data_IF_951673108319
#
_entry.id   IF_951673108319
#
_cell.length_a   1.000
_cell.length_b   1.000
_cell.length_c   1.000
_cell.angle_alpha   90.00
_cell.angle_beta   90.00
_cell.angle_gamma   90.00
#
_symmetry.space_group_name_H-M   'P 1'
#
loop_
_entity.id
_entity.type
_entity.pdbx_description
1 polymer ?
#
# COMPACT_ATOMS: atom_id res chain seq x y z
N UNK A 1 7.06 10.67 0.38
CA UNK A 1 5.96 10.08 -0.27
C UNK A 1 4.71 9.36 0.87
N UNK A 2 3.55 9.37 0.93
CA UNK A 2 2.60 9.42 1.32
C UNK A 2 2.36 7.88 1.89
N UNK A 3 2.00 7.38 3.53
CA UNK A 3 1.76 6.24 3.92
C UNK A 3 0.78 5.55 4.13
N UNK A 4 -0.46 6.78 3.97
CA UNK A 4 -1.44 5.65 3.81
C UNK A 4 -2.00 4.04 3.23
N UNK A 5 -2.23 3.48 3.77
CA UNK A 5 -2.86 2.01 2.99
C UNK A 5 -1.39 1.78 2.52
N UNK A 6 -0.09 2.08 2.33
CA UNK A 6 1.13 1.19 2.27
C UNK A 6 0.81 -0.37 3.39
N UNK A 7 1.28 -0.97 2.52
CA UNK A 7 1.95 -2.64 3.31
C UNK A 7 3.13 -2.66 3.78
N UNK A 8 3.25 -2.95 5.27
CA UNK A 8 4.19 -3.38 5.74
C UNK A 8 4.70 -4.72 6.29
N UNK A 9 5.38 -5.33 5.87
CA UNK A 9 5.65 -7.10 6.59
C UNK A 9 5.75 -6.53 8.24
N UNK A 10 5.87 -8.02 8.98
CA UNK A 10 5.65 -8.17 10.12
C UNK A 10 7.16 -7.65 10.47
N UNK A 11 7.26 -6.75 11.67
CA UNK A 11 8.44 -6.21 12.27
C UNK A 11 9.23 -5.48 11.03
N UNK A 12 8.17 -4.64 10.17
CA UNK A 12 8.95 -3.45 9.32
C UNK A 12 8.80 -2.09 10.28
N UNK A 13 9.61 -1.07 9.85
CA UNK A 13 8.98 -0.22 11.14
C UNK A 13 7.91 1.14 10.46
N UNK A 14 7.78 1.26 11.04
CA UNK A 14 6.17 2.53 10.33
C UNK A 14 6.53 3.54 9.37
N UNK A 15 5.77 4.41 9.20
CA UNK A 15 5.77 6.05 8.51
C UNK A 15 6.67 7.12 9.06
N UNK A 16 6.42 7.06 10.30
CA UNK A 16 6.94 7.90 10.81
C UNK A 16 8.19 7.51 10.98
N UNK A 17 8.93 6.42 11.64
CA UNK A 17 10.13 5.69 12.09
C UNK A 17 10.82 5.97 10.76
N UNK A 18 10.37 5.70 9.64
CA UNK A 18 10.62 5.70 7.99
C UNK A 18 11.48 7.54 7.98
N UNK A 19 10.00 8.12 8.42
CA UNK A 19 10.25 9.80 7.98
C UNK A 19 11.12 10.30 8.60
N UNK A 20 11.46 9.74 10.09
CA UNK A 20 12.77 10.25 11.26
C UNK A 20 13.88 9.91 10.61
N UNK A 21 14.08 8.47 10.10
CA UNK A 21 15.23 8.12 9.76
C UNK A 21 15.99 8.90 8.33
N UNK A 22 15.19 9.12 7.59
CA UNK A 22 15.47 10.28 6.34
C UNK A 22 15.73 11.38 6.60
N UNK A 23 14.97 11.91 8.06
CA UNK A 23 15.22 13.36 7.97
C UNK A 23 16.63 13.26 8.77
N UNK A 24 16.85 12.44 9.51
CA UNK A 24 18.28 12.27 10.44
C UNK A 24 19.21 11.99 9.64
N UNK A 25 19.20 11.06 8.39
CA UNK A 25 20.45 10.99 7.45
C UNK A 25 20.25 12.41 6.57
N UNK A 26 20.00 12.92 6.42
CA UNK A 26 19.97 14.65 5.63
C UNK A 26 19.29 14.85 4.91
N UNK A 27 18.05 14.03 4.53
CA UNK A 27 17.16 13.91 3.38
C UNK A 27 16.07 15.41 3.63
N UNK A 28 16.18 16.23 2.45
CA UNK A 28 14.66 17.65 2.85
C UNK A 28 13.73 16.51 2.40
N UNK A 29 12.76 16.77 3.48
CA UNK A 29 11.52 16.00 3.83
C UNK A 29 10.27 17.05 3.26
N UNK A 30 9.89 17.02 2.09
CA UNK A 30 8.61 17.50 1.08
C UNK A 30 6.90 16.92 1.58
N UNK A 31 6.54 17.53 2.38
CA UNK A 31 4.82 16.90 2.53
C UNK A 31 3.95 17.10 1.63
N UNK A 32 4.20 17.79 0.38
CA UNK A 32 3.18 18.13 -0.91
C UNK A 32 3.85 18.26 -2.35
N UNK A 33 3.96 17.30 -3.20
CA UNK A 33 4.53 17.74 -4.48
C UNK A 33 4.74 19.08 -4.62
N UNK A 34 3.84 19.65 -4.99
CA UNK A 34 3.97 21.46 -5.58
C UNK A 34 5.22 22.09 -4.68
N UNK A 35 6.10 21.24 -3.37
CA UNK A 35 6.45 22.22 -2.40
C UNK A 35 7.93 21.64 -2.96
N UNK A 36 8.40 20.42 -3.34
CA UNK A 36 9.38 20.36 -4.52
C UNK A 36 10.14 21.20 -5.20
N UNK A 37 9.99 22.03 -5.53
CA UNK A 37 10.46 23.50 -6.48
C UNK A 37 10.74 24.23 -4.88
N UNK A 38 10.34 24.60 -4.03
CA UNK A 38 11.10 25.30 -2.73
C UNK A 38 11.98 24.43 -2.43
N UNK A 39 11.64 23.00 -2.30
CA UNK A 39 12.63 22.41 -0.87
C UNK A 39 13.93 22.19 -2.14
N UNK A 40 14.09 22.06 -3.70
CA UNK A 40 15.04 21.97 -4.68
C UNK A 40 15.91 23.64 -4.07
N UNK A 41 15.11 24.80 -4.31
CA UNK A 41 15.92 26.02 -4.16
C UNK A 41 16.39 26.48 -2.90
N UNK A 42 15.88 25.89 -1.53
CA UNK A 42 16.41 26.08 -0.58
C UNK A 42 17.86 25.24 -0.37
N UNK A 43 18.21 23.09 -1.32
CA UNK A 43 18.92 22.87 -1.26
C UNK A 43 20.01 23.42 -2.34
N UNK A 44 19.88 23.76 -3.11
CA UNK A 44 20.20 25.02 -3.86
C UNK A 44 21.40 26.00 -3.21
N UNK A 45 20.57 26.86 -3.46
CA UNK A 45 21.12 28.13 -1.99
C UNK A 45 21.65 27.67 -1.08
N UNK A 46 22.22 26.53 -0.44
CA UNK A 46 22.92 25.80 0.80
C UNK A 46 23.69 24.88 -0.03
N UNK A 47 23.90 24.73 -0.99
CA UNK A 47 25.00 24.23 -2.04
C UNK A 47 26.14 25.39 -2.48
N UNK A 48 25.42 26.33 -2.95
CA UNK A 48 26.16 28.02 -3.27
C UNK A 48 26.88 28.37 -2.01
N UNK A 49 26.77 28.35 -0.95
CA UNK A 49 27.80 28.60 0.34
C UNK A 49 28.88 28.21 0.49
N UNK A 50 29.56 27.05 0.24
CA UNK A 50 30.73 26.50 -0.02
C UNK A 50 31.57 27.72 -0.57
N UNK A 51 32.57 28.28 0.11
CA UNK A 51 33.68 29.22 -0.78
C UNK A 51 34.72 28.01 -1.02
N UNK A 52 35.13 28.25 -2.44
CA UNK A 52 36.18 27.70 -3.30
C UNK A 52 35.55 26.22 -4.31
N UNK A 53 35.42 27.11 -5.58
CA UNK A 53 36.03 26.32 -6.42
C UNK A 53 36.05 27.65 -7.41
N UNK A 54 37.49 28.09 -7.91
CA UNK A 54 37.73 28.17 -8.98
C UNK A 54 37.06 29.08 -10.31
N UNK A 55 37.07 30.16 -11.03
CA UNK A 55 36.45 30.08 -11.84
C UNK A 55 37.37 29.04 -13.10
N UNK A 56 36.37 27.78 -14.19
CA UNK A 56 37.36 27.15 -14.50
C UNK A 56 36.52 27.89 -16.29
N UNK A 57 37.64 29.05 -16.76
CA UNK A 57 37.31 29.36 -18.34
C UNK A 57 37.60 28.81 -19.04
N UNK A 58 36.62 27.41 -19.21
CA UNK A 58 36.77 26.03 -20.35
C UNK A 58 35.43 25.82 -21.22
N UNK A 59 35.63 26.40 -22.57
CA UNK A 59 34.63 26.56 -23.52
C UNK A 59 33.82 24.83 -23.77
N UNK A 60 34.01 24.39 -23.12
CA UNK A 60 33.41 22.83 -23.23
C UNK A 60 31.82 23.03 -23.60
N UNK A 61 32.04 22.32 -25.06
CA UNK A 61 30.51 21.78 -26.33
C UNK A 61 30.14 20.76 -25.29
N UNK A 62 28.81 20.81 -25.03
CA UNK A 62 27.87 19.66 -24.67
C UNK A 62 27.82 18.72 -26.21
N UNK A 63 28.38 17.71 -26.45
CA UNK A 63 28.46 16.54 -27.40
C UNK A 63 27.35 16.25 -26.22
N UNK A 64 25.65 16.46 -26.98
CA UNK A 64 24.72 15.46 -26.64
C UNK A 64 25.07 14.03 -27.13
N UNK A 65 25.06 12.70 -26.77
CA UNK A 65 25.37 11.40 -27.08
C UNK A 65 23.83 10.94 -27.68
N UNK A 66 23.86 11.05 -28.64
CA UNK A 66 22.32 10.33 -29.45
C UNK A 66 22.20 8.51 -28.82
N UNK A 67 21.51 8.12 -27.75
CA UNK A 67 21.61 6.78 -27.30
C UNK A 67 20.39 5.93 -28.48
N UNK A 68 20.79 5.47 -29.21
CA UNK A 68 19.85 4.34 -30.63
C UNK A 68 19.80 3.18 -29.20
N UNK A 69 19.10 3.19 -27.90
CA UNK A 69 18.28 1.97 -27.91
C UNK A 69 16.84 1.88 -28.72
N UNK A 70 17.26 0.37 -29.58
CA UNK A 70 15.54 0.21 -30.45
C UNK A 70 14.87 0.30 -29.26
N UNK A 71 13.90 0.79 -28.94
CA UNK A 71 12.88 0.86 -28.43
C UNK A 71 11.61 -0.12 -29.05
N UNK A 72 11.88 -1.48 -27.61
CA UNK A 72 10.92 -3.00 -28.07
C UNK A 72 9.42 -1.85 -27.75
N UNK A 73 8.57 -1.69 -28.42
CA UNK A 73 6.80 -1.80 -28.42
C UNK A 73 6.66 -2.62 -27.31
N UNK A 74 5.88 -2.04 -26.25
CA UNK A 74 5.44 -3.18 -25.14
C UNK A 74 3.71 -2.74 -25.72
N UNK A 75 3.31 -4.32 -25.88
CA UNK A 75 2.17 -4.66 -26.38
C UNK A 75 1.65 -3.85 -25.32
N UNK A 76 0.51 -3.31 -25.66
CA UNK A 76 -0.77 -2.91 -24.84
C UNK A 76 -1.56 -3.31 -24.00
N UNK A 77 -0.89 -4.30 -23.28
CA UNK A 77 -1.86 -5.21 -22.49
C UNK A 77 -2.68 -4.14 -21.03
N UNK A 78 -4.00 -4.47 -21.05
CA UNK A 78 -4.70 -3.54 -19.66
C UNK A 78 -3.72 -3.90 -18.25
N UNK A 79 -2.84 -2.58 -17.97
CA UNK A 79 -2.75 -2.38 -16.87
C UNK A 79 -3.68 -2.72 -15.44
N UNK A 80 -3.54 -4.30 -15.17
CA UNK A 80 -4.84 -4.17 -14.38
C UNK A 80 -3.84 -3.16 -12.61
N UNK A 81 -4.94 -2.88 -12.08
CA UNK A 81 -4.71 -2.16 -10.86
C UNK A 81 -3.99 -2.70 -10.11
N UNK A 82 -2.89 -2.20 -9.06
CA UNK A 82 -2.64 -2.69 -7.61
C UNK A 82 -4.19 -2.26 -7.05
N UNK A 83 -4.92 -2.69 -6.12
CA UNK A 83 -4.08 -3.50 -4.45
C UNK A 83 -5.22 -4.49 -4.09
N UNK A 84 -5.31 -5.93 -3.80
CA UNK A 84 -5.54 -6.29 -2.80
C UNK A 84 -4.28 -7.56 -2.43
N UNK A 85 -4.23 -7.97 -1.03
CA UNK A 85 -3.48 -9.08 -0.72
C UNK A 85 -4.81 -10.21 -0.34
N UNK A 86 -4.83 -10.85 -1.11
CA UNK A 86 -5.63 -12.47 -0.57
C UNK A 86 -5.47 -12.91 0.90
N UNK A 87 -5.90 -12.61 1.93
CA UNK A 87 -5.54 -13.71 3.53
C UNK A 87 -6.67 -14.58 3.24
N UNK A 88 -6.11 -15.87 3.93
CA UNK A 88 -7.46 -16.69 3.77
C UNK A 88 -7.91 -16.93 5.45
N UNK A 89 -9.10 -17.82 5.49
CA UNK A 89 -9.25 -18.24 7.27
C UNK A 89 -7.98 -19.21 7.19
N UNK A 90 -8.46 -18.94 8.75
CA UNK A 90 -7.42 -19.80 9.82
C UNK A 90 -7.32 -20.95 9.42
N UNK A 91 -8.92 -21.72 9.54
CA UNK A 91 -9.28 -23.30 8.93
C UNK A 91 -8.44 -23.84 8.16
N UNK A 92 -8.74 -22.49 6.48
CA UNK A 92 -7.85 -22.79 5.54
C UNK A 92 -6.60 -23.34 5.69
N UNK A 93 -6.04 -22.14 6.60
CA UNK A 93 -4.40 -22.19 6.74
C UNK A 93 -4.01 -23.40 7.38
N UNK A 94 -4.92 -23.87 8.14
CA UNK A 94 -4.63 -25.09 9.00
C UNK A 94 -4.63 -26.64 8.29
N UNK A 95 -5.41 -26.86 7.27
CA UNK A 95 -5.67 -27.14 6.28
C UNK A 95 -4.82 -27.40 5.10
N UNK A 96 -4.04 -26.36 4.83
CA UNK A 96 -2.67 -26.14 3.98
C UNK A 96 -1.67 -26.55 4.60
N UNK A 97 -1.88 -26.50 6.13
CA UNK A 97 -0.76 -26.84 7.26
C UNK A 97 -0.71 -28.89 7.07
N UNK A 98 -1.76 -28.92 7.16
CA UNK A 98 -2.05 -30.17 7.34
C UNK A 98 -1.74 -30.97 6.19
N UNK A 99 -2.12 -30.79 4.91
CA UNK A 99 -1.38 -31.12 3.92
C UNK A 99 0.21 -31.40 3.45
N UNK A 100 0.88 -30.35 4.59
CA UNK A 100 2.38 -30.43 4.50
C UNK A 100 2.82 -31.20 5.86
N UNK A 101 1.77 -31.84 6.24
CA UNK A 101 1.94 -32.91 7.59
C UNK A 101 2.45 -31.67 8.72
N UNK A 102 2.20 -30.80 8.86
CA UNK A 102 2.46 -30.23 10.07
C UNK A 102 1.18 -29.83 10.61
N UNK A 103 1.54 -30.10 12.48
CA UNK A 103 0.79 -30.42 13.05
C UNK A 103 0.12 -28.82 13.58
N UNK A 104 -1.24 -29.33 13.83
CA UNK A 104 -1.97 -27.96 14.44
C UNK A 104 -2.90 -28.54 15.66
N UNK A 105 -3.37 -27.48 16.17
CA UNK A 105 -4.39 -27.34 17.70
C UNK A 105 -5.31 -26.31 17.36
N UNK A 106 -6.54 -26.68 16.74
CA UNK A 106 -7.70 -25.50 17.03
C UNK A 106 -8.04 -25.46 18.65
N UNK A 107 -7.72 -26.01 19.33
CA UNK A 107 -8.82 -26.03 19.96
C UNK A 107 -8.07 -25.60 21.99
N UNK A 108 -6.73 -24.93 21.56
CA UNK A 108 -6.15 -24.26 22.17
C UNK A 108 -6.24 -22.76 22.66
N UNK A 109 -7.20 -22.46 23.73
CA UNK A 109 -7.18 -21.22 24.04
C UNK A 109 -5.09 -20.32 24.48
N UNK A 110 -4.99 -19.36 24.11
CA UNK A 110 -3.71 -19.23 24.15
C UNK A 110 -2.84 -19.51 25.67
N UNK A 111 -1.47 -20.12 25.46
CA UNK A 111 -1.13 -20.40 26.25
C UNK A 111 -0.07 -19.60 26.47
N UNK A 112 0.97 -18.88 27.48
CA UNK A 112 1.79 -17.75 27.44
C UNK A 112 2.65 -18.10 27.40
N UNK A 113 2.88 -19.02 25.83
CA UNK A 113 4.44 -19.29 25.98
C UNK A 113 4.35 -19.48 24.57
N UNK A 114 3.63 -19.26 23.76
CA UNK A 114 3.29 -19.19 22.25
C UNK A 114 4.53 -18.04 22.07
N UNK A 115 5.48 -18.72 20.84
CA UNK A 115 6.22 -17.83 19.92
C UNK A 115 5.58 -17.50 18.62
N UNK A 116 5.87 -16.30 17.69
CA UNK A 116 5.15 -15.45 16.11
C UNK A 116 6.70 -16.77 15.24
N UNK A 117 6.51 -17.20 14.51
CA UNK A 117 7.43 -17.76 12.93
C UNK A 117 6.63 -17.30 11.97
N UNK A 118 6.98 -16.50 11.04
CA UNK A 118 6.33 -16.62 9.69
C UNK A 118 7.96 -16.32 8.56
N UNK A 119 6.97 -16.49 7.68
CA UNK A 119 8.32 -16.41 6.15
C UNK A 119 7.39 -15.28 5.36
N UNK A 120 8.28 -14.13 4.68
CA UNK A 120 8.03 -13.11 4.18
C UNK A 120 8.70 -12.32 3.42
N UNK A 121 8.73 -11.64 2.66
CA UNK A 121 10.12 -10.81 1.64
C UNK A 121 10.64 -9.79 2.84
N UNK A 122 12.01 -9.82 2.42
CA UNK A 122 12.80 -8.81 3.24
C UNK A 122 12.92 -7.56 1.55
N UNK A 123 12.38 -6.92 1.75
CA UNK A 123 12.64 -6.07 0.94
C UNK A 123 13.93 -5.13 0.86
N UNK A 124 14.59 -5.27 2.01
CA UNK A 124 16.13 -4.78 2.11
C UNK A 124 17.16 -5.83 1.66
N UNK A 125 16.95 -6.71 1.90
CA UNK A 125 17.78 -8.25 1.50
C UNK A 125 17.90 -8.58 0.17
N UNK A 126 15.98 -8.09 -0.42
CA UNK A 126 15.62 -8.22 -1.64
C UNK A 126 15.59 -10.10 -2.06
N UNK A 127 15.27 -10.82 -0.67
CA UNK A 127 15.15 -12.28 -0.49
C UNK A 127 13.74 -12.46 0.47
N UNK A 128 13.57 -13.91 0.54
CA UNK A 128 12.55 -14.26 1.38
C UNK A 128 13.43 -14.50 2.56
N UNK A 129 12.43 -14.18 3.71
CA UNK A 129 13.11 -14.37 5.05
C UNK A 129 12.26 -15.27 6.02
N UNK A 130 12.89 -15.80 6.77
CA UNK A 130 12.39 -16.22 8.04
C UNK A 130 12.19 -14.73 9.65
N UNK A 131 11.18 -14.35 9.43
CA UNK A 131 10.72 -13.62 10.81
C UNK A 131 10.38 -14.03 12.01
N UNK A 132 10.91 -14.44 13.30
CA UNK A 132 10.97 -14.89 14.46
C UNK A 132 11.10 -13.84 15.53
N UNK A 133 9.58 -13.75 16.61
CA UNK A 133 9.48 -13.27 17.69
C UNK A 133 9.22 -13.93 18.93
N UNK A 134 9.98 -13.60 19.63
CA UNK A 134 9.80 -14.42 21.19
C UNK A 134 8.22 -14.63 21.84
N UNK A 135 6.78 -13.45 21.16
CA UNK A 135 5.97 -13.27 21.43
C UNK A 135 4.84 -13.33 20.36
N UNK A 136 3.84 -14.32 20.87
CA UNK A 136 2.44 -14.27 19.64
C UNK A 136 2.19 -12.98 18.69
N UNK A 137 2.74 -11.91 19.14
CA UNK A 137 2.18 -11.06 18.22
C UNK A 137 3.88 -10.21 17.64
N UNK A 138 3.59 -10.10 16.28
CA UNK A 138 4.72 -9.59 15.58
C UNK A 138 5.13 -7.85 15.98
N UNK A 139 5.80 -8.09 17.29
CA UNK A 139 6.66 -7.20 17.65
C UNK A 139 7.87 -6.72 16.87
N UNK A 140 8.04 -5.58 16.03
CA UNK A 140 8.84 -4.92 15.42
C UNK A 140 10.33 -5.08 16.55
N UNK A 141 10.60 -4.78 17.62
CA UNK A 141 11.47 -4.49 18.81
C UNK A 141 11.76 -6.04 19.29
N UNK A 142 11.08 -7.00 18.96
CA UNK A 142 11.48 -8.47 19.62
C UNK A 142 11.34 -9.69 17.88
N UNK A 143 11.16 -9.14 17.12
CA UNK A 143 11.52 -9.58 15.66
C UNK A 143 12.63 -9.79 15.26
N UNK A 144 13.11 -10.76 14.71
CA UNK A 144 14.69 -10.87 14.13
C UNK A 144 14.28 -11.27 12.94
N UNK A 145 14.50 -10.96 11.87
CA UNK A 145 14.51 -11.32 10.51
C UNK A 145 15.81 -12.17 9.76
N UNK A 146 16.02 -13.27 9.12
CA UNK A 146 16.79 -14.21 8.99
C UNK A 146 16.67 -13.80 7.25
N UNK A 147 16.99 -13.21 6.33
CA UNK A 147 17.16 -13.52 5.11
C UNK A 147 17.86 -14.44 4.40
N UNK A 148 17.18 -15.32 3.20
CA UNK A 148 17.31 -16.64 2.74
C UNK A 148 17.94 -16.68 1.17
N UNK A 149 18.57 -17.36 0.26
CA UNK A 149 18.33 -17.53 -0.85
C UNK A 149 17.15 -17.87 -1.51
N UNK A 150 16.21 -17.14 -2.63
CA UNK A 150 14.69 -17.72 -3.24
C UNK A 150 15.20 -18.98 -3.98
N UNK A 151 16.45 -19.18 -4.44
CA UNK A 151 16.74 -20.54 -5.20
C UNK A 151 17.04 -21.78 -4.56
N UNK A 152 16.82 -21.37 -2.75
CA UNK A 152 17.25 -22.48 -2.09
C UNK A 152 15.43 -23.44 -1.99
N UNK A 153 16.36 -24.81 -2.37
CA UNK A 153 15.65 -26.16 -2.34
C UNK A 153 15.13 -26.16 -0.49
N UNK A 154 16.02 -26.65 0.29
CA UNK A 154 16.13 -27.02 1.68
C UNK A 154 16.70 -25.60 2.40
N UNK A 155 16.15 -25.36 3.55
CA UNK A 155 16.97 -25.03 4.37
C UNK A 155 17.87 -25.34 4.92
N UNK A 156 19.04 -24.69 5.63
CA UNK A 156 20.15 -25.09 6.18
C UNK A 156 20.27 -24.59 7.57
N UNK A 157 20.86 -25.86 7.73
CA UNK A 157 20.86 -26.22 9.41
C UNK A 157 21.50 -24.73 10.32
N UNK A 158 22.33 -24.10 9.63
CA UNK A 158 22.65 -23.05 10.27
C UNK A 158 21.28 -22.03 10.53
N UNK A 159 20.59 -21.69 9.41
CA UNK A 159 19.55 -20.65 9.49
C UNK A 159 18.45 -21.33 11.05
N UNK A 160 18.06 -22.80 10.79
CA UNK A 160 17.35 -23.40 11.67
C UNK A 160 17.65 -22.76 12.97
N UNK A 161 19.13 -23.14 13.32
CA UNK A 161 20.10 -22.76 14.67
C UNK A 161 19.81 -21.54 15.18
N UNK A 162 20.23 -20.73 14.26
CA UNK A 162 20.12 -18.90 14.39
C UNK A 162 18.67 -18.46 15.19
N UNK A 163 17.60 -18.85 14.41
CA UNK A 163 15.98 -19.09 14.63
C UNK A 163 15.66 -19.67 16.10
N UNK A 164 16.36 -20.85 16.29
CA UNK A 164 16.10 -21.35 17.49
C UNK A 164 16.48 -21.00 18.76
N UNK A 165 17.78 -20.46 18.08
CA UNK A 165 18.69 -19.22 19.46
C UNK A 165 17.79 -18.10 19.77
N UNK A 166 17.26 -17.60 18.46
CA UNK A 166 16.58 -16.07 19.10
C UNK A 166 15.79 -16.28 19.77
N UNK A 167 14.89 -17.47 19.81
CA UNK A 167 13.31 -17.97 20.31
C UNK A 167 13.56 -18.46 21.15
N UNK A 168 14.93 -18.76 21.97
CA UNK A 168 14.93 -19.43 23.47
C UNK A 168 14.96 -21.08 22.94
N UNK A 169 14.62 -21.90 21.80
CA UNK A 169 14.15 -22.79 22.10
C UNK A 169 15.26 -24.11 22.56
N UNK A 170 14.33 -25.32 23.18
CA UNK A 170 15.51 -26.12 23.24
C UNK A 170 16.08 -27.34 21.90
N UNK A 171 16.89 -27.77 22.37
CA UNK A 171 17.97 -28.36 21.01
C UNK A 171 16.99 -29.19 20.54
N UNK A 172 16.11 -29.94 21.28
CA UNK A 172 15.05 -31.05 20.77
C UNK A 172 14.21 -30.81 19.91
N UNK A 173 13.56 -29.30 19.83
CA UNK A 173 12.82 -29.05 19.18
C UNK A 173 13.16 -28.26 17.83
N UNK A 174 14.46 -28.63 17.39
CA UNK A 174 15.14 -28.04 16.00
C UNK A 174 15.19 -28.83 15.12
N UNK A 175 15.01 -29.62 15.11
CA UNK A 175 14.45 -31.46 14.14
C UNK A 175 13.06 -30.66 13.48
N UNK A 176 12.08 -30.21 14.64
CA UNK A 176 10.87 -30.36 14.31
C UNK A 176 10.28 -28.56 13.50
N UNK A 177 11.46 -27.84 14.34
CA UNK A 177 11.64 -26.26 13.70
C UNK A 177 11.89 -26.64 12.20
N UNK A 178 13.08 -27.41 11.76
CA UNK A 178 13.21 -27.74 10.52
C UNK A 178 12.25 -28.15 10.23
N UNK A 179 11.94 -29.00 10.29
CA UNK A 179 10.85 -29.01 9.21
C UNK A 179 9.65 -28.46 8.79
N UNK A 180 9.44 -27.79 10.12
CA UNK A 180 7.62 -26.58 9.87
C UNK A 180 8.12 -25.32 8.87
N UNK A 181 9.75 -25.16 9.48
CA UNK A 181 9.62 -23.60 8.64
C UNK A 181 10.26 -23.94 6.74
N UNK A 182 10.57 -25.81 6.91
CA UNK A 182 11.07 -26.06 5.40
C UNK A 182 9.24 -26.51 5.08
N UNK A 183 7.92 -26.78 5.62
CA UNK A 183 7.01 -26.79 5.54
C UNK A 183 6.56 -25.66 4.63
N UNK A 184 6.46 -24.40 5.55
CA UNK A 184 6.02 -23.03 5.06
C UNK A 184 6.74 -22.17 4.07
N UNK A 185 7.94 -22.70 3.79
CA UNK A 185 9.00 -22.27 2.65
C UNK A 185 7.92 -23.19 1.14
N UNK A 186 7.41 -24.20 1.47
CA UNK A 186 7.22 -24.94 0.47
C UNK A 186 5.73 -24.60 -0.12
N UNK A 187 5.07 -24.29 0.64
CA UNK A 187 3.84 -23.32 1.16
C UNK A 187 3.82 -21.76 0.00
N UNK A 188 5.06 -21.42 0.29
CA UNK A 188 5.08 -19.74 0.35
C UNK A 188 5.81 -20.09 -1.30
N UNK A 189 6.40 -20.41 -1.85
CA UNK A 189 6.68 -20.80 -3.14
C UNK A 189 5.71 -21.41 -3.92
N UNK A 190 5.14 -22.85 -3.62
CA UNK A 190 4.00 -23.54 -4.09
C UNK A 190 3.18 -22.58 -4.31
N UNK A 191 2.32 -21.74 -3.54
CA UNK A 191 1.14 -21.00 -3.41
C UNK A 191 1.56 -19.71 -4.21
N UNK A 192 2.45 -19.05 -3.98
CA UNK A 192 2.65 -17.81 -4.10
C UNK A 192 2.29 -16.79 -3.10
N UNK A 193 2.98 -17.15 -1.35
CA UNK A 193 2.54 -16.51 -0.72
C UNK A 193 3.33 -15.17 -0.94
N UNK A 194 3.39 -14.16 -0.01
CA UNK A 194 3.75 -12.79 0.43
C UNK A 194 4.04 -12.64 1.87
N UNK A 195 3.08 -13.45 2.35
CA UNK A 195 3.51 -13.66 3.69
C UNK A 195 2.84 -15.64 4.57
N UNK A 196 3.54 -15.59 5.65
CA UNK A 196 2.70 -16.81 5.59
C UNK A 196 3.30 -16.65 7.42
N UNK A 197 2.22 -16.16 8.28
CA UNK A 197 2.44 -15.98 9.36
C UNK A 197 1.81 -17.44 10.24
N UNK A 198 2.64 -17.62 11.61
CA UNK A 198 2.05 -18.65 12.43
C UNK A 198 2.30 -18.26 13.80
N UNK A 199 1.51 -18.78 14.56
CA UNK A 199 1.76 -18.98 16.14
C UNK A 199 1.92 -20.43 16.36
N UNK A 200 3.01 -20.39 16.76
CA UNK A 200 3.66 -21.39 17.30
C UNK A 200 3.48 -22.13 18.78
N UNK A 201 3.39 -22.98 19.41
CA UNK A 201 4.17 -23.38 20.92
C UNK A 201 4.57 -24.70 20.79
N UNK A 202 5.56 -24.82 21.74
CA UNK A 202 6.63 -25.51 21.96
C UNK A 202 6.74 -26.47 22.94
N UNK A 203 5.87 -27.75 22.90
CA UNK A 203 6.18 -28.72 24.39
C UNK A 203 7.85 -29.23 24.99
N UNK A 204 7.74 -29.39 26.29
CA UNK A 204 8.81 -29.71 26.40
C UNK A 204 9.83 -31.03 26.40
N UNK A 205 9.17 -31.57 25.86
CA UNK A 205 9.30 -32.80 24.82
C UNK A 205 9.77 -32.57 23.14
N UNK A 206 10.06 -31.41 23.35
CA UNK A 206 10.17 -30.58 21.92
C UNK A 206 9.36 -30.66 20.73
N UNK A 207 7.90 -31.25 20.96
CA UNK A 207 6.82 -31.15 19.96
C UNK A 207 6.04 -29.55 19.72
N UNK A 208 6.58 -29.30 18.38
CA UNK A 208 5.86 -28.05 17.61
C UNK A 208 4.58 -28.38 17.54
N UNK A 209 3.95 -27.49 17.84
CA UNK A 209 1.94 -26.83 17.41
C UNK A 209 1.96 -25.73 16.98
N UNK A 210 0.70 -25.52 16.08
CA UNK A 210 0.55 -24.47 15.34
C UNK A 210 -0.59 -24.23 15.66
N UNK A 211 -1.17 -23.07 16.83
CA UNK A 211 -2.52 -22.51 17.01
C UNK A 211 -3.20 -21.43 16.37
N UNK A 212 -2.03 -20.59 16.10
CA UNK A 212 -2.95 -19.30 15.17
C UNK A 212 -2.06 -19.71 13.61
N UNK A 213 -2.82 -19.25 12.68
CA UNK A 213 -2.43 -19.19 10.95
C UNK A 213 -3.17 -18.00 10.45
N UNK A 214 -2.18 -17.02 10.09
CA UNK A 214 -2.78 -15.78 8.72
C UNK A 214 -1.60 -15.73 7.87
N UNK A 215 -2.17 -16.73 6.56
CA UNK A 215 -1.47 -16.95 5.23
C UNK A 215 -1.99 -16.01 3.85
N UNK A 216 -0.97 -15.18 3.75
CA UNK A 216 -1.35 -14.33 2.81
C UNK A 216 -0.68 -14.05 1.33
N UNK A 217 -1.58 -14.24 0.30
CA UNK A 217 -1.55 -14.73 -1.00
C UNK A 217 -1.33 -13.59 -2.29
N UNK A 218 -0.56 -13.24 -3.21
CA UNK A 218 -0.27 -12.58 -4.27
C UNK A 218 -1.15 -12.48 -5.39
N UNK A 219 -2.03 -11.74 -5.45
CA UNK A 219 -3.15 -11.71 -6.15
C UNK A 219 -2.58 -11.10 -7.98
N UNK A 220 -1.66 -10.59 -7.78
CA UNK A 220 -0.80 -10.45 -8.92
C UNK A 220 -0.15 -11.57 -9.98
N UNK A 221 -0.15 -12.81 -8.88
CA UNK A 221 0.50 -14.02 -9.63
C UNK A 221 -0.83 -14.51 -10.39
N UNK A 222 -2.40 -14.51 -9.97
CA UNK A 222 -3.87 -14.99 -10.35
C UNK A 222 -4.20 -14.05 -11.37
N UNK A 223 -4.26 -12.37 -11.31
CA UNK A 223 -5.11 -11.69 -12.45
C UNK A 223 -3.95 -11.22 -13.47
N UNK A 224 -3.00 -11.99 -13.52
CA UNK A 224 -1.90 -12.25 -14.46
C UNK A 224 -1.34 -13.59 -15.64
N UNK A 225 -2.19 -14.37 -14.63
CA UNK A 225 -1.43 -15.47 -15.48
C UNK A 225 -2.57 -16.80 -15.28
N UNK A 226 -3.94 -16.28 -14.11
CA UNK A 226 -4.32 -17.83 -13.96
C UNK A 226 -4.01 -18.60 -12.93
N UNK A 227 -3.22 -18.34 -12.24
CA UNK A 227 -2.54 -18.97 -11.40
C UNK A 227 -2.97 -19.30 -10.35
N UNK A 228 -2.92 -20.31 -9.19
CA UNK A 228 -3.37 -20.35 -7.63
C UNK A 228 -4.94 -20.63 -7.83
N UNK A 229 -5.71 -20.63 -8.71
CA UNK A 229 -6.78 -20.25 -8.68
C UNK A 229 -7.52 -21.16 -7.84
N UNK A 230 -7.19 -22.12 -6.88
CA UNK A 230 -7.84 -23.22 -5.73
C UNK A 230 -8.18 -22.15 -4.49
N UNK A 231 -6.02 -21.32 -4.56
CA UNK A 231 -6.09 -20.56 -3.64
C UNK A 231 -7.08 -19.07 -3.56
N UNK A 232 -7.06 -18.73 -4.61
CA UNK A 232 -8.56 -17.46 -5.24
C UNK A 232 -9.95 -18.21 -4.75
N UNK A 233 -10.18 -19.30 -5.00
CA UNK A 233 -12.00 -19.92 -4.67
C UNK A 233 -11.72 -20.16 -2.97
N UNK A 234 -11.02 -19.74 -2.34
CA UNK A 234 -11.22 -19.69 -0.39
C UNK A 234 -11.22 -17.67 0.03
N UNK A 235 -11.13 -16.59 -1.16
CA UNK A 235 -12.28 -16.03 -0.32
C UNK A 235 -13.14 -15.98 -0.74
N UNK A 236 -13.54 -15.32 0.89
CA UNK A 236 -14.80 -14.76 0.98
C UNK A 236 -15.08 -13.18 0.98
N UNK A 237 -16.08 -12.90 0.12
CA UNK A 237 -16.31 -11.34 -0.24
C UNK A 237 -17.36 -11.57 1.16
N UNK A 238 -18.15 -12.25 1.94
CA UNK A 238 -18.96 -11.54 2.51
C UNK A 238 -18.55 -10.92 4.32
N UNK A 239 -17.09 -11.14 4.47
CA UNK A 239 -16.05 -11.03 5.46
C UNK A 239 -15.40 -9.68 5.26
N UNK A 240 -15.65 -9.55 3.79
CA UNK A 240 -15.08 -8.29 3.70
C UNK A 240 -15.55 -6.67 3.16
N UNK A 241 -15.13 -5.41 3.64
CA UNK A 241 -16.30 -4.22 3.74
C UNK A 241 -17.01 -3.90 1.71
N UNK A 242 -17.98 -4.07 2.25
CA UNK A 242 -18.91 -4.27 1.00
C UNK A 242 -18.31 -3.44 0.06
N UNK A 243 -18.20 -1.81 0.25
CA UNK A 243 -17.86 -0.87 -0.63
C UNK A 243 -16.44 -1.14 -1.38
N UNK A 244 -15.89 -1.99 -0.42
CA UNK A 244 -14.53 -2.40 -0.97
C UNK A 244 -14.56 -3.50 -2.39
N UNK A 245 -15.12 -4.18 -1.45
CA UNK A 245 -15.43 -5.34 -3.10
C UNK A 245 -16.47 -4.83 -4.12
N UNK A 246 -17.27 -3.35 -3.90
CA UNK A 246 -18.36 -2.99 -5.21
C UNK A 246 -16.77 -2.22 -6.29
N UNK A 247 -16.23 -1.66 -5.26
CA UNK A 247 -15.34 -0.97 -5.83
C UNK A 247 -14.00 -1.55 -6.84
N UNK A 248 -13.74 -2.87 -6.53
CA UNK A 248 -12.92 -3.55 -6.94
C UNK A 248 -13.20 -4.22 -8.27
N UNK A 249 -14.78 -3.54 -8.51
CA UNK A 249 -15.76 -4.32 -10.13
C UNK A 249 -15.11 -3.58 -10.97
N UNK A 250 -15.09 -2.58 -10.98
CA UNK A 250 -14.65 -0.90 -11.65
C UNK A 250 -13.02 -1.11 -11.81
N UNK A 251 -12.43 -1.64 -10.97
CA UNK A 251 -10.47 -1.65 -10.67
C UNK A 251 -10.48 -0.61 -10.03
N UNK A 252 -11.30 0.10 -8.88
CA UNK A 252 -11.07 1.19 -8.33
C UNK A 252 -10.59 0.64 -6.87
N UNK A 253 -9.17 1.32 -6.33
CA UNK A 253 -8.95 0.65 -5.23
C UNK A 253 -9.42 1.79 -4.00
N UNK A 254 -10.94 1.27 -3.39
CA UNK A 254 -11.03 1.65 -2.26
C UNK A 254 -10.26 1.15 -0.96
N UNK A 255 -10.40 2.02 -0.35
CA UNK A 255 -10.14 1.70 1.39
C UNK A 255 -10.77 2.17 2.40
N UNK A 256 -11.77 1.71 2.98
CA UNK A 256 -12.41 2.57 4.12
C UNK A 256 -11.59 2.64 5.32
N UNK A 257 -11.34 3.56 5.68
CA UNK A 257 -10.79 4.50 7.07
C UNK A 257 -11.41 4.95 8.38
N UNK A 258 -11.26 3.85 9.35
CA UNK A 258 -11.51 3.88 10.57
C UNK A 258 -12.28 5.12 11.02
N UNK A 259 -12.68 5.27 12.36
CA UNK A 259 -12.78 6.28 13.16
C UNK A 259 -14.29 7.51 12.19
N UNK A 260 -13.92 8.70 12.96
CA UNK A 260 -14.87 9.54 12.32
C UNK A 260 -14.76 10.84 11.12
N UNK A 261 -14.10 10.13 10.14
CA UNK A 261 -13.67 10.51 8.68
C UNK A 261 -14.85 11.38 8.15
N UNK A 262 -14.64 12.42 7.63
CA UNK A 262 -16.16 13.44 6.84
C UNK A 262 -15.53 13.75 5.86
N UNK A 263 -13.99 13.24 5.31
CA UNK A 263 -14.26 14.20 3.59
C UNK A 263 -13.77 12.80 2.73
N UNK A 264 -14.78 12.52 1.71
CA UNK A 264 -14.24 11.75 0.85
C UNK A 264 -13.09 11.98 0.09
N UNK A 265 -12.37 11.16 0.01
CA UNK A 265 -11.31 11.27 -1.26
C UNK A 265 -11.72 10.58 -2.85
N UNK A 266 -11.34 11.20 -3.63
CA UNK A 266 -10.95 10.50 -5.10
C UNK A 266 -9.76 11.11 -5.82
N UNK A 267 -9.03 10.50 -5.66
CA UNK A 267 -7.87 10.39 -6.66
C UNK A 267 -7.14 9.83 -7.61
N UNK A 268 -6.26 10.06 -8.61
CA UNK A 268 -5.96 8.89 -9.41
C UNK A 268 -4.18 9.01 -9.35
N UNK A 269 -3.76 7.89 -9.28
CA UNK A 269 -2.51 7.32 -8.16
C UNK A 269 -2.00 7.17 -7.33
N UNK A 270 -1.82 5.76 -6.76
CA UNK A 270 -1.49 5.84 -5.33
C UNK A 270 -0.99 6.48 -4.63
N UNK A 271 0.11 6.36 -5.10
CA UNK A 271 1.62 7.70 -4.38
C UNK A 271 0.62 9.41 -4.23
N UNK A 272 -0.02 9.72 -5.29
CA UNK A 272 -0.73 10.92 -4.83
C UNK A 272 -1.81 10.41 -3.98
N UNK A 273 -2.83 9.55 -4.06
CA UNK A 273 -3.98 9.32 -2.82
C UNK A 273 -3.35 9.32 -1.72
N UNK A 274 -2.66 8.76 -1.27
CA UNK A 274 -1.39 8.52 0.04
C UNK A 274 -1.59 10.03 0.60
N UNK A 275 -0.52 10.25 -0.43
CA UNK A 275 -0.15 12.16 0.01
C UNK A 275 -1.33 12.98 0.27
N UNK A 276 -2.28 12.53 -0.38
CA UNK A 276 -3.59 13.57 -0.18
C UNK A 276 -4.58 12.99 1.11
N UNK A 277 -4.09 11.83 1.39
CA UNK A 277 -4.96 11.75 2.66
C UNK A 277 -4.06 12.54 4.22
N UNK A 278 -2.95 12.03 3.79
CA UNK A 278 -1.78 12.79 4.67
C UNK A 278 -1.72 14.03 4.59
N UNK A 279 -1.82 14.58 3.57
CA UNK A 279 -1.88 16.42 3.63
C UNK A 279 -3.12 16.22 4.30
N UNK A 280 -4.83 16.42 3.65
CA UNK A 280 -5.16 16.92 4.68
C UNK A 280 -5.43 16.63 5.81
N UNK A 281 -5.11 15.30 6.26
CA UNK A 281 -4.53 15.14 7.98
C UNK A 281 -3.59 15.89 8.71
N UNK A 282 -2.72 16.60 8.05
CA UNK A 282 -1.56 17.80 8.22
C UNK A 282 -2.54 18.93 8.49
N UNK A 283 -3.70 19.28 7.92
CA UNK A 283 -4.36 20.55 7.74
C UNK A 283 -5.53 20.42 8.41
N UNK A 284 -5.63 19.37 9.80
CA UNK A 284 -6.39 19.23 10.73
C UNK A 284 -8.01 18.32 9.67
N UNK A 285 -8.22 17.89 8.42
CA UNK A 285 -9.33 17.01 8.20
C UNK A 285 -8.96 15.74 8.22
N UNK A 286 -10.33 15.22 8.47
CA UNK A 286 -10.45 13.99 8.66
C UNK A 286 -11.02 12.72 7.59
N UNK A 287 -10.11 12.13 7.08
CA UNK A 287 -10.57 11.06 5.27
C UNK A 287 -11.45 10.25 6.10
N UNK A 288 -12.73 9.96 5.28
CA UNK A 288 -13.48 8.78 5.48
C UNK A 288 -12.95 7.56 4.89
N UNK A 289 -12.42 7.70 3.48
CA UNK A 289 -11.28 6.98 2.68
C UNK A 289 -10.04 7.21 1.97
N UNK A 290 -9.69 6.35 1.74
CA UNK A 290 -8.49 6.13 0.19
C UNK A 290 -9.25 5.84 -0.90
N UNK A 291 -8.79 6.70 -1.90
CA UNK A 291 -9.28 6.13 -2.80
C UNK A 291 -8.95 6.16 -4.32
N UNK A 292 -7.73 5.25 -5.14
CA UNK A 292 -6.98 5.55 -6.08
C UNK A 292 -8.38 5.00 -7.57
N UNK A 293 -8.11 5.68 -8.25
CA UNK A 293 -9.11 5.33 -9.34
C UNK A 293 -8.10 4.38 -10.71
N UNK A 294 -7.22 3.62 -10.09
CA UNK A 294 -6.48 2.55 -10.76
C UNK A 294 -5.46 3.50 -12.08
N UNK A 295 -5.23 4.40 -11.41
CA UNK A 295 -4.58 5.60 -12.81
C UNK A 295 -5.09 6.12 -14.03
N UNK A 296 -6.61 5.50 -14.07
CA UNK A 296 -7.46 6.00 -15.30
C UNK A 296 -8.82 6.70 -14.76
N UNK A 297 -8.83 7.94 -14.23
CA UNK A 297 -10.23 8.69 -14.41
C UNK A 297 -10.75 8.63 -15.34
N UNK A 298 -11.50 7.54 -15.84
CA UNK A 298 -12.58 7.56 -17.00
C UNK A 298 -13.95 8.58 -16.83
N UNK A 299 -15.15 8.81 -17.12
CA UNK A 299 -16.24 8.71 -16.93
C UNK A 299 -16.78 7.98 -15.76
N UNK A 300 -17.32 6.88 -16.31
CA UNK A 300 -17.19 5.81 -15.23
C UNK A 300 -16.42 5.43 -14.55
N UNK A 301 -15.42 5.44 -14.07
CA UNK A 301 -14.43 5.18 -12.83
C UNK A 301 -14.63 6.18 -12.14
N UNK A 302 -14.91 7.61 -12.56
CA UNK A 302 -15.35 9.11 -11.76
C UNK A 302 -16.91 8.39 -11.18
N UNK A 303 -18.00 7.77 -11.73
CA UNK A 303 -19.06 7.81 -11.31
C UNK A 303 -19.37 6.65 -10.18
N UNK A 304 -18.36 5.29 -10.68
CA UNK A 304 -18.68 4.32 -9.80
C UNK A 304 -17.88 5.03 -8.23
N UNK A 305 -16.32 5.84 -8.82
CA UNK A 305 -15.70 6.36 -7.01
C UNK A 305 -17.17 7.33 -6.63
N UNK A 306 -17.44 7.89 -6.83
CA UNK A 306 -18.51 9.13 -6.29
C UNK A 306 -19.90 7.96 -5.58
N UNK A 307 -20.12 6.94 -6.36
CA UNK A 307 -21.05 5.85 -5.64
C UNK A 307 -20.84 5.43 -4.24
N UNK A 308 -19.30 5.01 -4.25
CA UNK A 308 -18.47 4.07 -3.13
C UNK A 308 -18.66 5.47 -2.26
N UNK A 309 -18.10 6.08 -2.36
CA UNK A 309 -17.85 7.79 -1.55
C UNK A 309 -19.49 8.07 -0.86
N UNK A 310 -20.24 7.61 -1.79
CA UNK A 310 -21.45 8.63 -0.77
C UNK A 310 -22.40 7.45 -0.47
N UNK A 311 -21.95 6.22 -0.15
CA UNK A 311 -22.59 5.17 0.45
C UNK A 311 -22.02 5.11 1.44
N UNK A 312 -20.96 6.35 2.24
CA UNK A 312 -20.63 6.15 3.51
C UNK A 312 -21.55 7.62 3.83
N UNK A 313 -21.96 7.57 4.84
CA UNK A 313 -23.36 8.11 5.34
C UNK A 313 -21.99 9.27 6.51
N UNK A 314 -20.67 9.26 6.62
CA UNK A 314 -20.34 9.72 7.51
C UNK A 314 -19.79 10.96 6.31
N UNK A 315 -20.12 11.09 5.16
CA UNK A 315 -19.16 12.02 4.28
C UNK A 315 -19.88 13.00 3.89
N UNK A 316 -19.20 14.23 4.58
CA UNK A 316 -19.78 15.55 4.47
C UNK A 316 -18.94 16.57 3.42
N UNK A 317 -17.86 16.36 2.85
CA UNK A 317 -17.49 17.13 1.58
C UNK A 317 -16.54 15.61 0.80
N UNK A 318 -16.57 16.16 -0.04
CA UNK A 318 -15.63 14.84 -0.97
C UNK A 318 -14.31 16.07 -2.04
N UNK A 319 -13.56 15.93 -1.62
CA UNK A 319 -12.09 16.08 -2.70
C UNK A 319 -11.26 15.35 -3.25
N UNK A 320 -11.97 15.51 -4.74
CA UNK A 320 -11.06 15.32 -5.83
C UNK A 320 -9.80 15.70 -6.07
N UNK A 321 -8.89 15.19 -6.59
CA UNK A 321 -7.54 15.48 -6.04
C UNK A 321 -7.19 14.59 -7.80
N UNK A 322 -7.33 15.14 -8.87
CA UNK A 322 -6.80 14.51 -10.64
C UNK A 322 -5.57 15.31 -11.12
N UNK A 323 -4.30 14.24 -11.47
CA UNK A 323 -3.40 14.79 -11.70
C UNK A 323 -3.24 14.48 -13.68
N UNK A 324 -4.19 15.05 -14.40
CA UNK A 324 -4.49 14.67 -16.11
C UNK A 324 -3.40 14.37 -16.67
N UNK A 325 -2.44 13.26 -16.05
CA UNK A 325 -1.39 12.68 -17.50
C UNK A 325 -2.36 12.48 -18.42
N UNK A 326 -2.85 11.26 -19.17
CA UNK A 326 -3.08 10.53 -20.06
C UNK A 326 -4.47 11.16 -20.22
N UNK A 327 -5.22 10.98 -19.18
CA UNK A 327 -6.81 12.14 -19.66
C UNK A 327 -6.33 13.48 -19.19
N UNK A 328 -7.27 14.42 -20.59
CA UNK A 328 -7.40 15.90 -20.34
C UNK A 328 -8.19 16.16 -19.57
N UNK A 329 -7.89 17.47 -18.64
CA UNK A 329 -8.94 18.03 -17.40
C UNK A 329 -10.41 18.33 -17.93
N UNK A 330 -10.16 18.97 -18.84
CA UNK A 330 -12.01 18.80 -19.58
C UNK A 330 -12.67 17.65 -19.18
N UNK A 331 -12.14 16.31 -19.71
CA UNK A 331 -13.13 15.46 -19.87
C UNK A 331 -13.22 15.06 -18.45
N UNK A 332 -12.28 15.18 -17.65
CA UNK A 332 -12.56 14.72 -15.70
C UNK A 332 -13.41 15.64 -15.55
N UNK A 333 -13.31 17.11 -15.70
CA UNK A 333 -14.31 17.92 -15.71
C UNK A 333 -15.95 17.36 -15.59
N UNK A 334 -15.94 16.81 -17.24
CA UNK A 334 -17.45 16.66 -17.74
C UNK A 334 -18.07 15.55 -16.81
N UNK A 335 -16.82 14.61 -16.94
CA UNK A 335 -17.45 12.78 -15.98
C UNK A 335 -17.65 13.27 -14.76
N UNK A 336 -16.78 14.62 -13.75
CA UNK A 336 -17.53 14.73 -12.78
C UNK A 336 -18.81 15.59 -12.68
N UNK A 337 -19.09 16.69 -13.33
CA UNK A 337 -20.49 17.48 -13.55
C UNK A 337 -21.50 16.47 -14.08
N UNK A 338 -21.46 15.31 -14.64
CA UNK A 338 -22.06 14.28 -15.32
C UNK A 338 -22.45 13.51 -13.91
N UNK A 339 -21.10 12.90 -13.43
CA UNK A 339 -21.72 12.00 -12.30
C UNK A 339 -22.31 12.49 -10.95
N UNK A 340 -22.18 14.37 -11.07
CA UNK A 340 -22.99 14.60 -9.63
C UNK A 340 -24.32 15.04 -10.38
N UNK A 341 -24.70 15.12 -11.19
CA UNK A 341 -26.03 15.46 -11.94
C UNK A 341 -26.85 13.93 -11.54
N UNK A 342 -26.32 12.33 -12.33
CA UNK A 342 -26.96 11.21 -12.49
C UNK A 342 -27.00 10.87 -11.35
N UNK A 343 -26.20 11.22 -9.90
CA UNK A 343 -26.17 10.01 -8.81
C UNK A 343 -27.03 11.53 -8.01
N UNK A 344 -27.03 12.25 -7.97
CA UNK A 344 -28.22 13.46 -7.98
C UNK A 344 -27.23 14.09 -6.28
N UNK A 345 -26.28 14.36 -6.44
CA UNK A 345 -25.43 14.61 -5.42
C UNK A 345 -25.59 16.12 -4.74
N UNK A 346 -25.58 15.93 -2.98
CA UNK A 346 -26.20 16.85 -2.83
C UNK A 346 -24.93 17.25 -1.42
N UNK A 347 -23.68 16.54 -1.44
CA UNK A 347 -22.75 16.18 -0.82
C UNK A 347 -21.33 17.53 -1.61
N UNK A 348 -20.84 18.87 -1.22
CA UNK A 348 -20.37 19.61 -1.88
C UNK A 348 -18.84 18.96 -2.13
N UNK A 349 -18.35 19.02 -3.46
CA UNK A 349 -17.35 18.92 -3.83
C UNK A 349 -16.09 20.01 -4.35
N UNK A 350 -15.29 19.56 -3.86
CA UNK A 350 -13.81 20.44 -4.23
C UNK A 350 -12.98 19.50 -4.95
N UNK A 351 -12.75 20.47 -5.95
CA UNK A 351 -11.73 19.74 -6.90
C UNK A 351 -10.89 20.34 -7.16
N UNK A 352 -9.24 19.79 -7.30
CA UNK A 352 -8.07 20.47 -7.90
C UNK A 352 -7.88 19.45 -9.29
N UNK A 353 -7.94 20.01 -10.50
CA UNK A 353 -7.42 19.39 -11.40
C UNK A 353 -6.41 20.21 -12.24
N UNK A 354 -5.22 19.14 -12.18
CA UNK A 354 -3.39 19.91 -12.98
C UNK A 354 -3.10 18.76 -14.34
N UNK A 355 -2.76 19.74 -15.28
CA UNK A 355 -2.55 18.73 -16.26
C UNK A 355 -3.28 19.68 -17.58
N UNK A 356 -2.80 18.67 -18.60
CA UNK A 356 -3.63 19.47 -20.23
C UNK A 356 -5.26 19.48 -20.03
N UNK A 357 -5.36 20.86 -20.32
CA UNK A 357 -6.52 21.58 -20.26
C UNK A 357 -7.33 22.02 -18.47
N UNK A 358 -6.05 21.96 -17.81
CA UNK A 358 -6.86 22.24 -16.76
C UNK A 358 -7.62 23.42 -16.32
N UNK A 359 -7.29 24.94 -16.65
CA UNK A 359 -7.94 25.84 -17.01
C UNK A 359 -9.19 25.61 -17.77
N UNK A 360 -9.39 25.35 -18.63
CA UNK A 360 -10.50 24.78 -19.06
C UNK A 360 -11.63 23.63 -18.26
N UNK A 361 -11.10 22.66 -17.73
CA UNK A 361 -11.86 22.01 -17.05
C UNK A 361 -12.12 23.13 -15.65
N UNK A 362 -11.70 23.62 -14.75
CA UNK A 362 -11.84 24.65 -13.98
C UNK A 362 -12.84 25.49 -14.39
N UNK A 363 -12.77 26.23 -15.52
CA UNK A 363 -13.87 26.92 -15.65
C UNK A 363 -15.15 25.91 -16.39
N UNK A 364 -15.19 24.95 -16.68
CA UNK A 364 -16.19 24.26 -16.54
C UNK A 364 -17.09 23.39 -15.65
N UNK A 365 -16.29 23.34 -14.57
CA UNK A 365 -16.66 23.11 -13.03
C UNK A 365 -17.40 24.39 -12.27
N UNK A 366 -17.19 25.81 -12.71
CA UNK A 366 -17.06 27.35 -11.84
C UNK A 366 -18.51 27.44 -12.45
N UNK A 367 -18.85 27.08 -14.14
CA UNK A 367 -19.81 27.58 -14.84
C UNK A 367 -21.13 26.10 -14.57
N UNK A 368 -20.65 24.90 -14.17
CA UNK A 368 -21.38 24.16 -13.89
C UNK A 368 -23.12 24.43 -13.19
N UNK A 369 -23.35 25.37 -12.08
CA UNK A 369 -24.17 25.79 -11.44
C UNK A 369 -24.49 24.46 -10.10
N UNK A 370 -23.56 23.94 -10.48
CA UNK A 370 -23.37 22.88 -9.19
C UNK A 370 -22.46 23.26 -8.01
N UNK A 371 -22.79 22.46 -6.82
CA UNK A 371 -21.80 22.71 -5.28
C UNK A 371 -20.38 21.95 -5.53
N UNK A 372 -19.84 22.62 -6.68
CA UNK A 372 -18.70 22.38 -7.47
C UNK A 372 -17.60 23.33 -7.13
N UNK A 373 -16.83 23.17 -6.78
CA UNK A 373 -15.43 24.09 -6.22
C UNK A 373 -13.88 24.06 -7.21
N UNK A 374 -13.72 24.83 -8.00
CA UNK A 374 -12.23 24.49 -8.84
C UNK A 374 -11.09 25.13 -7.65
N UNK A 375 -10.02 24.45 -7.49
CA UNK A 375 -8.89 25.26 -7.07
C UNK A 375 -7.84 24.69 -7.49
N UNK A 376 -6.74 25.48 -8.06
CA UNK A 376 -5.36 25.14 -8.54
C UNK A 376 -4.34 24.92 -7.75
N UNK A 377 -4.01 25.52 -6.35
CA UNK A 377 -3.39 25.23 -5.51
C UNK A 377 -4.06 24.01 -4.12
N UNK A 378 -3.10 23.18 -3.63
CA UNK A 378 -3.53 22.20 -2.80
C UNK A 378 -3.97 22.99 -1.60
N UNK A 379 -3.29 24.02 -1.27
CA UNK A 379 -3.59 24.16 0.33
C UNK A 379 -4.83 25.18 0.57
N UNK A 380 -5.08 25.57 -0.82
CA UNK A 380 -6.78 26.65 -0.79
C UNK A 380 -7.90 25.31 -0.98
N UNK A 381 -7.67 24.45 -1.42
CA UNK A 381 -8.59 22.96 -1.79
C UNK A 381 -8.54 22.26 -0.51
N UNK A 382 -7.64 22.17 0.11
CA UNK A 382 -7.81 21.46 1.44
C UNK A 382 -7.98 22.53 2.58
N UNK A 383 -8.21 23.59 2.39
CA UNK A 383 -8.57 24.38 3.47
C UNK A 383 -10.63 24.69 3.28
N UNK A 384 -10.54 24.55 2.48
CA UNK A 384 -12.20 24.30 1.56
C UNK A 384 -12.84 23.35 2.20
N UNK A 385 -12.11 22.13 1.59
CA UNK A 385 -12.72 21.09 1.63
C UNK A 385 -13.26 20.37 3.18
N UNK A 386 -12.04 20.90 3.77
CA UNK A 386 -12.18 21.35 5.74
C UNK A 386 -13.08 22.40 6.17
N UNK A 387 -13.10 23.14 5.41
CA UNK A 387 -14.30 23.61 6.06
C UNK A 387 -15.71 23.45 5.73
N UNK A 388 -15.94 23.01 4.49
CA UNK A 388 -17.00 22.28 4.35
C UNK A 388 -17.85 21.17 4.67
N UNK A 389 -16.64 19.94 5.23
CA UNK A 389 -16.84 19.39 5.87
C UNK A 389 -17.70 19.28 7.28
N UNK A 390 -16.90 20.35 7.76
CA UNK A 390 -17.32 21.06 8.81
C UNK A 390 -18.91 21.62 9.27
N UNK A 391 -19.35 21.90 8.06
CA UNK A 391 -20.43 23.06 7.55
C UNK A 391 -20.38 24.58 7.42
N UNK A 392 -19.24 24.63 7.52
CA UNK A 392 -18.71 26.34 6.90
C UNK A 392 -18.21 26.62 6.04
#
# INVERSE_FOLDING_TARGET
MGHAGAWAAPGEPDAHTKYQALERAGAVMVNHPEKFGEGMKALFANRSSRPGISEISGTSSQKRGIHTMRRITPISRPTAGNKRNLYIKQFQAFDILRQKSVPVNESASSSDSSVSVSISVDRTALSPCIIASSTSESNPAQSQKFPFPYTQTKLGSSIIAAVASHLGLPTSSHTQLAGFVQALWEIYKEKEAFTLETQIAISADGTLKVHGARFGFDDAAFRSSGRQEDIHKLRDTSEEVAEEVEAEKDGIVYVKLEGEGSIGTLVNGAGLAMNTVDALTIHGGHCANFLDTGGKATSETVKASFRVICSDTRVKAVFVNIFGGLTRCDMIAEGIILAFRDLNMKVPVVVRLRGTNEELGQKMIAESGLPLHAFDGFEEAAKKVIALAKGQ
#
